data_IF_708563498502
#
_entry.id   IF_708563498502
#
_cell.length_a   1.000
_cell.length_b   1.000
_cell.length_c   1.000
_cell.angle_alpha   90.00
_cell.angle_beta   90.00
_cell.angle_gamma   90.00
#
_symmetry.space_group_name_H-M   'P 1'
#
loop_
_entity.id
_entity.type
_entity.pdbx_description
1 polymer ?
#
# COMPACT_ATOMS: atom_id res chain seq x y z
N UNK A 1 -0.83 -3.38 -28.12
CA UNK A 1 -1.73 -4.09 -26.80
C UNK A 1 -1.09 -3.80 -25.48
N UNK A 2 -1.82 -3.52 -24.67
CA UNK A 2 -1.51 -3.57 -23.22
C UNK A 2 -1.21 -4.95 -22.70
N UNK A 3 0.15 -5.00 -22.17
CA UNK A 3 0.30 -6.19 -21.62
C UNK A 3 -0.39 -6.30 -20.00
N UNK A 4 -0.78 -7.30 -19.47
CA UNK A 4 -1.46 -7.23 -17.99
C UNK A 4 -0.04 -7.53 -17.27
N UNK A 5 -0.57 -7.10 -16.31
CA UNK A 5 0.42 -6.67 -15.23
C UNK A 5 0.01 -7.54 -13.93
N UNK A 6 0.84 -7.39 -13.33
CA UNK A 6 0.45 -8.26 -11.82
C UNK A 6 1.28 -7.55 -11.06
N UNK A 7 0.43 -7.51 -9.69
CA UNK A 7 1.05 -6.99 -8.06
C UNK A 7 1.95 -8.13 -7.59
N UNK A 8 1.88 -7.61 -6.04
CA UNK A 8 3.51 -8.55 -5.59
C UNK A 8 2.41 -9.53 -4.65
N UNK A 9 3.54 -10.38 -4.06
CA UNK A 9 2.49 -11.03 -2.90
C UNK A 9 2.32 -9.96 -1.53
N UNK A 10 1.75 -10.13 -0.83
CA UNK A 10 2.18 -9.05 0.67
C UNK A 10 3.12 -9.39 1.19
N UNK A 11 3.62 -8.46 1.84
CA UNK A 11 4.46 -8.62 3.19
C UNK A 11 3.72 -8.27 4.10
N UNK A 12 3.32 -9.84 5.04
CA UNK A 12 2.57 -9.55 6.22
C UNK A 12 3.43 -11.10 6.85
N UNK A 13 2.96 -10.46 8.53
CA UNK A 13 3.26 -12.08 9.73
C UNK A 13 2.01 -11.52 10.53
N UNK A 14 1.55 -12.47 11.15
CA UNK A 14 0.62 -12.83 12.29
C UNK A 14 0.34 -11.67 13.66
N UNK A 15 1.51 -11.18 13.51
CA UNK A 15 1.85 -10.15 14.32
C UNK A 15 1.05 -8.59 13.80
N UNK A 16 0.56 -8.68 12.53
CA UNK A 16 0.49 -7.14 12.19
C UNK A 16 -0.59 -6.74 12.41
N UNK A 17 -0.56 -5.88 12.97
CA UNK A 17 -2.58 -5.04 13.30
C UNK A 17 -2.75 -4.10 12.20
N UNK A 18 -1.75 -3.44 11.23
CA UNK A 18 -2.04 -2.45 10.26
C UNK A 18 -1.70 -3.14 8.55
N UNK A 19 -2.54 -2.51 8.21
CA UNK A 19 -2.20 -3.11 6.71
C UNK A 19 -2.31 -1.47 5.57
N UNK A 20 -1.20 -1.38 4.85
CA UNK A 20 -1.06 -0.41 4.16
C UNK A 20 -1.24 -1.18 2.80
N UNK A 21 -2.35 -0.44 2.08
CA UNK A 21 -2.89 -0.59 1.17
C UNK A 21 -2.51 0.14 -0.14
N UNK A 22 -1.67 -0.48 -1.46
CA UNK A 22 -1.40 0.79 -2.51
C UNK A 22 -3.16 0.11 -3.55
N UNK A 23 -2.98 0.82 -4.60
CA UNK A 23 -4.11 0.16 -5.87
C UNK A 23 -3.59 -1.27 -6.83
N UNK A 24 -1.88 -0.65 -7.27
CA UNK A 24 -1.13 -1.76 -8.05
C UNK A 24 0.44 -1.23 -8.25
N UNK A 25 1.26 -2.35 -8.30
CA UNK A 25 3.00 -1.21 -8.70
C UNK A 25 2.60 -0.51 -10.03
N UNK A 26 3.43 0.56 -9.88
CA UNK A 26 3.78 1.06 -10.72
C UNK A 26 5.09 0.69 -11.75
N UNK A 27 5.61 1.19 -13.01
CA UNK A 27 6.26 0.45 -13.84
C UNK A 27 7.52 0.48 -12.90
N UNK A 28 8.11 1.60 -12.24
CA UNK A 28 9.37 1.19 -11.68
C UNK A 28 9.27 0.09 -11.00
N UNK A 29 8.70 -0.12 -10.16
CA UNK A 29 8.14 -1.09 -9.16
C UNK A 29 8.09 -2.10 -9.88
N UNK A 30 7.35 -2.86 -10.56
CA UNK A 30 7.58 -4.20 -11.61
C UNK A 30 8.79 -3.86 -12.16
N UNK A 31 10.08 -3.21 -12.71
CA UNK A 31 11.21 -3.30 -13.25
C UNK A 31 11.85 -3.91 -12.06
N UNK A 32 11.92 -3.36 -10.40
CA UNK A 32 12.31 -3.48 -9.81
C UNK A 32 12.27 -4.58 -8.88
N UNK A 33 10.94 -5.16 -9.00
CA UNK A 33 10.08 -6.06 -8.17
C UNK A 33 9.94 -5.20 -6.18
N UNK A 34 9.78 -4.52 -6.52
CA UNK A 34 9.95 -3.88 -5.31
C UNK A 34 8.71 -3.14 -4.85
N UNK A 35 8.00 -2.70 -3.99
CA UNK A 35 7.41 -1.98 -3.16
C UNK A 35 7.78 -0.15 -3.55
N UNK A 36 6.81 0.37 -4.15
CA UNK A 36 7.19 2.14 -3.71
C UNK A 36 8.74 2.26 -4.33
N UNK A 37 9.42 1.53 -5.29
CA UNK A 37 10.73 2.07 -6.13
C UNK A 37 10.91 3.27 -6.80
N UNK A 38 9.77 3.91 -7.44
CA UNK A 38 10.03 5.22 -8.19
C UNK A 38 10.45 6.10 -7.39
N UNK A 39 11.84 6.58 -7.85
CA UNK A 39 12.61 7.74 -6.89
C UNK A 39 12.32 8.83 -6.19
N UNK A 40 11.26 9.03 -7.14
CA UNK A 40 9.85 10.19 -6.15
C UNK A 40 9.10 10.14 -5.58
N UNK A 41 8.62 8.69 -5.54
CA UNK A 41 7.81 8.21 -4.17
C UNK A 41 8.06 8.51 -3.31
N UNK A 42 7.37 8.44 -2.37
CA UNK A 42 7.71 9.32 -0.96
C UNK A 42 7.52 8.29 0.42
N UNK A 43 6.63 7.56 0.02
CA UNK A 43 6.17 6.26 1.11
C UNK A 43 7.55 5.77 2.28
N UNK A 44 9.05 5.41 0.93
CA UNK A 44 10.05 4.76 2.43
C UNK A 44 10.48 6.11 3.21
N UNK A 45 10.50 7.68 2.42
CA UNK A 45 10.64 8.41 3.60
C UNK A 45 9.77 8.99 4.45
N UNK A 46 8.80 8.61 4.57
CA UNK A 46 7.21 8.50 5.37
C UNK A 46 7.75 7.86 6.00
N UNK A 47 7.90 6.55 6.27
CA UNK A 47 8.14 5.47 6.74
C UNK A 47 8.97 5.65 7.74
N UNK A 48 10.75 5.96 7.06
CA UNK A 48 12.02 6.02 8.08
C UNK A 48 11.46 7.59 8.78
N UNK A 49 10.97 8.38 8.53
CA UNK A 49 10.61 9.99 9.49
C UNK A 49 9.74 9.29 10.44
N UNK A 50 9.20 8.18 10.35
CA UNK A 50 7.61 8.14 11.70
C UNK A 50 8.44 6.79 12.70
N UNK A 51 8.68 5.98 11.69
CA UNK A 51 9.42 4.55 12.55
C UNK A 51 11.13 5.09 12.42
N UNK A 52 11.77 5.77 12.51
CA UNK A 52 13.10 6.51 12.79
C UNK A 52 14.09 5.31 12.34
N UNK A 53 14.18 5.34 10.97
CA UNK A 53 14.75 4.53 9.71
C UNK A 53 15.56 5.32 9.06
N UNK A 54 16.99 5.30 8.18
CA UNK A 54 17.38 5.72 7.45
C UNK A 54 16.20 5.18 6.08
N UNK A 55 15.82 5.89 5.32
CA UNK A 55 15.13 4.76 3.88
C UNK A 55 16.36 5.01 2.50
N UNK A 56 17.91 4.86 3.12
CA UNK A 56 18.20 5.11 1.87
C UNK A 56 18.92 3.15 2.74
N UNK A 57 18.77 2.14 3.54
CA UNK A 57 18.97 1.05 3.63
C UNK A 57 18.73 -0.05 2.73
N UNK A 58 18.91 -0.97 2.59
CA UNK A 58 18.30 -2.18 1.79
C UNK A 58 17.00 -2.53 1.47
N UNK A 59 16.38 -2.98 0.43
CA UNK A 59 14.73 -2.71 0.58
C UNK A 59 14.23 -3.70 1.74
N UNK A 60 15.34 -4.95 1.35
CA UNK A 60 14.47 -6.18 2.60
C UNK A 60 14.83 -5.27 4.24
N UNK A 61 15.47 -4.35 4.42
CA UNK A 61 15.48 -4.23 5.85
C UNK A 61 14.42 -3.61 5.95
N UNK A 62 13.98 -2.21 4.81
CA UNK A 62 13.15 -1.33 4.86
C UNK A 62 11.69 -2.16 5.20
N UNK A 63 11.71 -3.50 4.52
CA UNK A 63 10.35 -4.53 4.49
C UNK A 63 10.08 -4.60 5.87
N UNK A 64 11.48 -5.20 6.51
CA UNK A 64 11.56 -5.95 8.26
C UNK A 64 11.17 -4.43 9.19
N UNK A 65 11.74 -3.12 8.39
CA UNK A 65 11.07 -2.19 9.78
C UNK A 65 9.57 -2.11 9.62
N UNK A 66 8.84 -2.01 8.89
CA UNK A 66 7.38 -2.51 8.72
C UNK A 66 7.15 -3.45 9.40
N UNK A 67 7.41 -4.32 9.22
CA UNK A 67 7.08 -5.93 9.95
C UNK A 67 6.96 -5.32 11.40
N UNK A 68 8.45 -4.96 11.89
CA UNK A 68 8.85 -4.90 13.60
C UNK A 68 7.71 -4.29 13.90
N UNK A 69 7.08 -3.02 13.07
CA UNK A 69 6.43 -2.23 13.89
C UNK A 69 4.71 -2.65 13.57
N UNK A 70 4.60 -3.89 13.19
CA UNK A 70 3.34 -4.33 13.41
C UNK A 70 2.66 -4.35 11.46
N UNK A 71 3.60 -3.81 10.70
CA UNK A 71 2.61 -3.00 9.26
C UNK A 71 2.93 -4.22 8.31
N UNK A 72 1.70 -4.60 7.46
CA UNK A 72 1.98 -5.64 6.44
C UNK A 72 1.82 -4.48 5.58
N UNK A 73 1.88 -4.96 4.32
CA UNK A 73 1.99 -4.24 2.64
C UNK A 73 1.41 -5.11 1.69
N UNK A 74 0.57 -4.32 1.18
CA UNK A 74 0.15 -5.01 -0.01
C UNK A 74 -0.71 -3.99 -0.99
N UNK A 75 -0.79 -4.47 -1.91
CA UNK A 75 -1.87 -3.61 -2.83
C UNK A 75 -3.16 -3.97 -3.08
N UNK A 76 -4.30 -3.39 -3.67
CA UNK A 76 -5.72 -3.70 -3.94
C UNK A 76 -5.89 -4.60 -4.78
N UNK A 77 -5.13 -4.30 -5.92
CA UNK A 77 -5.47 -5.19 -7.70
C UNK A 77 -4.71 -5.89 -7.29
N UNK A 78 -4.91 -7.68 -7.81
CA UNK A 78 -4.37 -8.65 -8.05
C UNK A 78 -3.28 -8.32 -9.99
N UNK A 79 -4.32 -7.58 -10.63
CA UNK A 79 -3.77 -7.59 -12.24
C UNK A 79 -4.16 -6.61 -12.61
N UNK A 80 -4.01 -6.39 -13.81
CA UNK A 80 -4.81 -5.36 -14.55
C UNK A 80 -4.31 -5.17 -15.95
N UNK A 81 -4.79 -4.02 -16.91
CA UNK A 81 -4.38 -3.66 -17.76
C UNK A 81 -4.25 -2.37 -17.55
N UNK A 82 -2.82 -1.68 -17.42
CA UNK A 82 -2.49 -0.19 -17.75
C UNK A 82 -1.63 0.32 -18.54
N UNK A 83 -1.31 0.64 -18.99
CA UNK A 83 -0.11 1.68 -20.12
C UNK A 83 0.05 3.22 -18.92
N UNK A 84 1.79 2.61 -18.98
CA UNK A 84 2.29 3.35 -17.73
C UNK A 84 1.94 3.50 -16.25
N UNK A 85 1.43 4.10 -15.04
CA UNK A 85 1.42 4.14 -13.90
C UNK A 85 0.76 4.78 -13.27
N UNK A 86 -0.23 5.55 -14.04
CA UNK A 86 -1.53 6.40 -13.46
C UNK A 86 -2.80 5.36 -13.14
N UNK A 87 -3.01 5.46 -11.66
CA UNK A 87 -4.15 4.68 -11.59
C UNK A 87 -5.38 4.94 -12.11
N UNK A 88 -5.61 5.89 -12.52
CA UNK A 88 -6.52 6.76 -13.71
C UNK A 88 -6.67 5.59 -15.01
N UNK A 89 -5.67 5.25 -15.13
CA UNK A 89 -5.27 3.97 -16.44
C UNK A 89 -5.83 2.72 -16.34
N UNK A 90 -5.92 2.42 -15.14
CA UNK A 90 -6.06 0.86 -14.62
C UNK A 90 -7.82 0.33 -15.53
N UNK A 91 -7.57 -1.04 -16.41
CA UNK A 91 -8.23 -1.12 -16.76
C UNK A 91 -8.99 -2.64 -16.29
N UNK A 92 -9.81 -3.42 -16.63
CA UNK A 92 -10.28 -4.64 -16.37
C UNK A 92 -9.36 -5.36 -15.22
N UNK A 93 -9.11 -4.82 -14.06
CA UNK A 93 -8.37 -4.96 -13.01
C UNK A 93 -9.34 -5.90 -12.14
N UNK A 94 -8.51 -7.45 -11.64
CA UNK A 94 -8.81 -8.31 -10.90
C UNK A 94 -8.42 -8.03 -9.46
N UNK A 95 -9.45 -8.21 -8.37
CA UNK A 95 -9.18 -7.96 -7.15
C UNK A 95 -7.86 -8.60 -6.63
N UNK A 96 -6.98 -8.71 -5.17
CA UNK A 96 -6.50 -9.87 -4.88
C UNK A 96 -7.57 -10.16 -3.41
N UNK A 97 -7.62 -11.23 -3.34
CA UNK A 97 -8.20 -12.25 -2.61
C UNK A 97 -7.81 -11.38 -1.24
N UNK A 98 -8.71 -10.92 -0.89
CA UNK A 98 -9.04 -10.48 0.71
C UNK A 98 -9.42 -11.22 1.68
N UNK A 99 -10.54 -12.01 1.51
CA UNK A 99 -10.88 -12.94 2.79
C UNK A 99 -9.18 -14.32 3.27
N UNK A 100 -8.99 -14.76 1.90
CA UNK A 100 -8.07 -15.74 2.74
C UNK A 100 -6.80 -14.71 2.84
N UNK A 101 -6.45 -13.48 2.85
CA UNK A 101 -5.58 -12.32 3.16
C UNK A 101 -6.11 -12.30 4.56
N UNK A 102 -6.81 -11.59 5.07
CA UNK A 102 -6.93 -11.64 6.19
C UNK A 102 -7.34 -13.15 7.54
N UNK A 103 -7.96 -13.69 6.66
CA UNK A 103 -7.49 -15.15 7.97
C UNK A 103 -6.25 -15.48 7.98
N UNK A 104 -5.48 -15.22 6.88
CA UNK A 104 -4.05 -15.72 7.43
C UNK A 104 -3.47 -14.30 8.52
N UNK A 105 -3.71 -13.35 8.44
CA UNK A 105 -3.59 -11.93 9.54
C UNK A 105 -4.82 -11.61 10.17
N UNK A 106 -4.80 -12.10 11.01
CA UNK A 106 -6.24 -12.26 11.91
C UNK A 106 -6.56 -10.41 12.81
N UNK A 107 -4.84 -10.62 13.30
CA UNK A 107 -4.84 -9.62 14.24
C UNK A 107 -4.77 -8.22 13.65
N UNK A 108 -4.73 -8.22 11.97
CA UNK A 108 -5.12 -6.47 11.34
C UNK A 108 -6.61 -6.00 11.58
N UNK A 109 -6.76 -4.99 12.18
CA UNK A 109 -7.82 -3.97 12.37
C UNK A 109 -8.03 -2.95 11.73
N UNK A 110 -6.80 -2.51 11.16
CA UNK A 110 -7.04 -1.14 10.34
C UNK A 110 -6.33 -0.92 9.06
N UNK A 111 -6.83 -0.43 8.04
CA UNK A 111 -6.38 -0.35 7.20
C UNK A 111 -5.75 0.78 6.60
N UNK A 112 -4.78 1.50 6.08
CA UNK A 112 -3.88 2.61 6.04
C UNK A 112 -4.14 2.37 4.22
N UNK A 113 -5.23 3.26 3.69
CA UNK A 113 -5.32 3.21 2.00
C UNK A 113 -4.06 4.36 1.31
N UNK A 114 -3.09 3.92 0.89
CA UNK A 114 -2.25 4.82 0.00
C UNK A 114 -2.97 5.57 -0.82
N UNK A 115 -3.83 7.17 -0.75
CA UNK A 115 -4.64 7.79 -1.55
C UNK A 115 -5.84 6.67 -1.86
N UNK A 116 -6.49 7.90 -2.75
CA UNK A 116 -8.37 7.63 -3.15
C UNK A 116 -8.76 6.63 -3.79
N UNK A 117 -7.54 6.91 -5.10
CA UNK A 117 -7.72 5.26 -5.42
C UNK A 117 -7.92 3.90 -5.10
N UNK A 118 -6.81 3.93 -4.24
CA UNK A 118 -6.76 2.11 -3.70
C UNK A 118 -8.00 1.88 -2.90
N UNK A 119 -8.28 2.80 -2.01
CA UNK A 119 -9.63 3.01 -1.36
C UNK A 119 -10.80 2.57 -1.95
N UNK A 120 -11.00 3.22 -3.30
CA UNK A 120 -12.20 3.32 -4.14
C UNK A 120 -11.96 1.85 -4.84
N UNK A 121 -11.35 1.26 -5.28
CA UNK A 121 -11.14 0.06 -5.84
C UNK A 121 -11.30 -1.07 -4.71
N UNK A 122 -10.98 -0.95 -3.44
CA UNK A 122 -10.75 -1.57 -2.15
C UNK A 122 -12.62 -1.93 -1.93
N UNK A 123 -13.35 -0.83 -1.98
CA UNK A 123 -14.87 -0.44 -1.50
C UNK A 123 -15.61 -1.34 -2.46
N UNK A 124 -14.80 -0.91 -4.11
CA UNK A 124 -15.92 -1.58 -5.20
C UNK A 124 -15.61 -3.02 -5.22
N UNK A 125 -14.54 -3.88 -4.64
CA UNK A 125 -14.35 -5.45 -5.21
C UNK A 125 -14.44 -5.68 -4.23
N UNK A 126 -14.42 -5.33 -2.53
CA UNK A 126 -14.94 -6.13 -1.47
C UNK A 126 -16.35 -5.97 -1.46
N UNK A 127 -17.15 -5.97 -2.14
CA UNK A 127 -18.62 -5.60 -1.65
C UNK A 127 -18.90 -7.33 -1.49
N UNK A 128 -18.88 -8.31 -1.60
CA UNK A 128 -19.09 -9.57 -2.15
C UNK A 128 -18.02 -10.62 -0.86
N UNK A 129 -17.11 -10.19 -0.77
CA UNK A 129 -16.32 -10.22 0.23
C UNK A 129 -16.75 -10.35 1.58
N UNK A 130 -16.87 -11.34 2.49
CA UNK A 130 -16.79 -11.55 3.93
C UNK A 130 -15.64 -10.96 4.33
N UNK A 131 -15.61 -10.10 5.19
CA UNK A 131 -14.46 -9.34 5.95
C UNK A 131 -14.61 -9.29 7.42
N UNK A 132 -13.63 -9.61 8.14
CA UNK A 132 -13.55 -8.97 9.52
C UNK A 132 -13.85 -7.40 9.76
N UNK A 133 -14.93 -7.08 10.83
CA UNK A 133 -14.27 -5.52 11.22
C UNK A 133 -13.17 -5.18 10.92
N UNK A 134 -12.80 -3.60 10.25
CA UNK A 134 -11.88 -2.90 9.72
C UNK A 134 -12.19 -1.24 10.10
N UNK A 135 -11.17 -1.37 10.41
CA UNK A 135 -11.32 0.68 10.70
C UNK A 135 -10.06 1.90 9.32
N UNK A 136 -10.59 2.02 8.47
CA UNK A 136 -10.47 2.41 7.45
C UNK A 136 -9.82 4.60 7.58
N UNK A 137 -8.42 4.08 6.93
CA UNK A 137 -8.12 5.74 7.18
C UNK A 137 -7.52 5.66 5.28
N UNK A 138 -7.91 6.87 4.90
CA UNK A 138 -7.73 7.16 3.80
C UNK A 138 -6.60 8.06 3.56
N UNK A 139 -5.38 7.88 3.18
CA UNK A 139 -4.30 8.49 3.30
C UNK A 139 -3.75 9.43 2.26
N UNK A 140 -2.99 10.43 2.52
CA UNK A 140 -2.55 11.35 1.03
C UNK A 140 -1.48 10.20 0.45
N UNK A 141 -1.69 10.26 -1.00
CA UNK A 141 -0.94 9.55 -1.80
C UNK A 141 0.28 9.55 -2.15
N UNK A 142 1.38 8.93 -1.10
CA UNK A 142 2.86 8.97 -1.86
C UNK A 142 3.40 9.13 -3.14
N UNK A 143 2.66 8.74 -4.23
CA UNK A 143 2.81 8.98 -5.16
C UNK A 143 3.43 10.01 -5.88
N UNK A 144 4.50 10.20 -6.57
CA UNK A 144 4.83 11.36 -7.51
C UNK A 144 3.62 12.34 -8.47
N UNK A 145 2.89 11.77 -8.66
CA UNK A 145 1.78 12.32 -8.89
C UNK A 145 0.96 13.53 -8.01
N UNK A 146 1.10 13.52 -6.96
CA UNK A 146 1.06 13.73 -5.20
C UNK A 146 1.36 15.05 -4.78
N UNK A 147 1.59 15.97 -5.80
CA UNK A 147 2.92 16.86 -5.98
C UNK A 147 2.21 18.31 -5.35
N UNK A 148 0.95 18.57 -4.94
CA UNK A 148 0.23 19.04 -4.28
C UNK A 148 0.38 19.67 -2.83
N UNK A 149 0.61 17.96 -2.60
CA UNK A 149 0.90 18.00 -1.05
C UNK A 149 2.30 18.37 -0.58
N UNK A 150 2.43 18.76 0.37
CA UNK A 150 3.81 19.14 0.72
C UNK A 150 4.36 17.75 1.51
N UNK A 151 6.08 17.12 1.73
CA UNK A 151 5.92 15.90 1.99
C UNK A 151 6.22 16.25 3.82
N UNK A 152 6.18 17.45 4.36
CA UNK A 152 5.70 17.49 5.66
C UNK A 152 4.77 17.38 6.08
N UNK A 153 3.33 18.33 5.40
CA UNK A 153 1.99 17.63 5.88
C UNK A 153 1.60 15.75 5.59
N UNK A 154 2.34 15.03 4.23
CA UNK A 154 2.37 13.77 4.02
C UNK A 154 2.57 13.03 5.44
N UNK A 155 3.60 13.49 5.66
CA UNK A 155 4.30 12.99 7.22
C UNK A 155 3.43 12.82 8.53
N UNK A 156 2.69 14.05 8.65
CA UNK A 156 2.08 14.40 9.83
C UNK A 156 0.88 13.74 9.26
N UNK A 157 0.28 13.61 8.32
CA UNK A 157 -1.07 12.94 7.81
C UNK A 157 -0.68 11.56 7.99
N UNK A 158 0.23 10.42 7.76
CA UNK A 158 0.58 9.21 7.64
C UNK A 158 1.14 8.70 9.20
N UNK A 159 1.15 9.65 9.98
CA UNK A 159 1.67 9.53 11.95
C UNK A 159 0.41 9.22 12.42
N UNK A 160 -1.03 8.91 11.73
CA UNK A 160 -2.13 7.74 12.34
C UNK A 160 -1.40 6.43 12.50
N UNK A 161 -0.40 6.02 11.52
CA UNK A 161 -0.16 4.63 11.92
C UNK A 161 0.12 4.10 12.97
N UNK A 162 0.90 5.05 13.50
CA UNK A 162 1.64 4.70 15.00
C UNK A 162 1.25 5.23 16.04
N UNK A 163 -0.46 5.97 15.59
CA UNK A 163 -1.33 6.26 16.99
C UNK A 163 -1.87 5.81 17.56
N UNK A 164 -1.46 5.81 19.09
CA UNK A 164 -1.93 4.74 20.03
C UNK A 164 -3.56 4.88 19.85
N UNK A 165 -4.62 3.59 20.26
CA UNK A 165 -6.22 3.69 20.02
C UNK A 165 -6.53 4.59 21.32
#
# INVERSE_FOLDING_TARGET
>A
MSVRIYSFPPFADKTADKLILGSIPGEESLRRQQYYAHPRNELWKIMGAILDFDPAIPYESRISKLLENRIALWDTVHNCHRPGSMDSDIQAEEPNDFEVFFKSCPGIEKVFFNGQAAHRLFIKHTRTMILPELEFHVMPSTSPANAAISFAAKVEAWRKIIAPD
#
